data_IF_504583968456
#
_entry.id   IF_504583968456
#
_cell.length_a   1.000
_cell.length_b   1.000
_cell.length_c   1.000
_cell.angle_alpha   90.00
_cell.angle_beta   90.00
_cell.angle_gamma   90.00
#
_symmetry.space_group_name_H-M   'P 1'
#
loop_
_entity.id
_entity.type
_entity.pdbx_description
1 polymer ?
#
# COMPACT_ATOMS: atom_id res chain seq x y z
N UNK A 1 -15.50 -15.11 -12.73
CA UNK A 1 -15.65 -15.28 -14.02
C UNK A 1 -17.59 -14.57 -14.63
N UNK A 2 -18.15 -15.21 -13.62
CA UNK A 2 -20.08 -14.99 -13.89
C UNK A 2 -19.56 -13.13 -14.00
N UNK A 3 -19.22 -12.29 -13.03
CA UNK A 3 -19.41 -10.90 -12.65
C UNK A 3 -19.14 -10.34 -14.15
N UNK A 4 -17.67 -10.27 -14.62
CA UNK A 4 -17.22 -10.49 -15.67
C UNK A 4 -17.73 -10.27 -16.91
N UNK A 5 -19.21 -11.57 -17.31
CA UNK A 5 -19.52 -11.87 -18.15
C UNK A 5 -21.06 -11.19 -18.01
N UNK A 6 -21.27 -10.56 -16.87
CA UNK A 6 -22.50 -9.97 -16.32
C UNK A 6 -22.30 -8.14 -16.79
N UNK A 7 -21.25 -7.79 -16.61
CA UNK A 7 -20.42 -6.11 -16.96
C UNK A 7 -20.68 -6.72 -18.80
N UNK A 8 -19.41 -7.38 -18.89
CA UNK A 8 -19.51 -7.45 -20.56
C UNK A 8 -21.00 -7.92 -21.53
N UNK A 9 -21.96 -8.11 -20.82
CA UNK A 9 -22.78 -7.93 -21.37
C UNK A 9 -23.95 -7.06 -20.84
N UNK A 10 -23.83 -5.91 -19.90
CA UNK A 10 -24.21 -4.93 -19.83
C UNK A 10 -23.75 -4.02 -21.05
N UNK A 11 -22.21 -3.63 -20.98
CA UNK A 11 -21.69 -3.27 -21.92
C UNK A 11 -22.16 -3.43 -23.50
N UNK A 12 -22.74 -4.73 -23.84
CA UNK A 12 -23.21 -5.25 -24.89
C UNK A 12 -24.43 -4.48 -25.22
N UNK A 13 -25.19 -4.91 -24.39
CA UNK A 13 -26.81 -3.88 -23.95
C UNK A 13 -26.49 -2.46 -24.55
N UNK A 14 -25.47 -1.57 -23.63
CA UNK A 14 -25.13 -0.33 -23.51
C UNK A 14 -24.33 0.19 -23.42
N UNK A 15 -23.16 0.06 -24.82
CA UNK A 15 -21.61 0.75 -24.77
C UNK A 15 -21.77 2.01 -23.99
N UNK A 16 -22.61 2.83 -23.90
CA UNK A 16 -21.97 4.34 -23.37
C UNK A 16 -22.81 4.10 -21.53
N UNK A 17 -22.54 2.92 -21.08
CA UNK A 17 -23.00 2.72 -19.61
C UNK A 17 -21.57 2.86 -19.26
N UNK A 18 -20.76 3.96 -18.75
CA UNK A 18 -19.94 3.84 -18.00
C UNK A 18 -19.38 3.84 -16.53
N UNK A 19 -20.63 3.80 -15.70
CA UNK A 19 -20.43 2.83 -14.58
C UNK A 19 -19.86 1.17 -14.60
N UNK A 20 -20.79 0.56 -15.73
CA UNK A 20 -20.23 -0.88 -16.30
C UNK A 20 -18.83 -0.87 -16.53
N UNK A 21 -18.35 -0.11 -16.96
CA UNK A 21 -16.81 -0.13 -17.75
C UNK A 21 -16.09 0.18 -16.50
N UNK A 22 -16.29 0.96 -15.64
CA UNK A 22 -15.34 1.38 -14.26
C UNK A 22 -15.33 0.09 -13.52
N UNK A 23 -16.79 -0.69 -13.07
CA UNK A 23 -16.75 -1.96 -12.36
C UNK A 23 -15.69 -3.14 -13.01
N UNK A 24 -16.35 -2.81 -14.23
CA UNK A 24 -15.50 -3.85 -15.08
C UNK A 24 -13.97 -3.88 -15.11
N UNK A 25 -13.66 -2.57 -14.75
CA UNK A 25 -11.78 -2.17 -14.28
C UNK A 25 -11.65 -2.49 -12.99
N UNK A 26 -12.28 -2.59 -11.80
CA UNK A 26 -12.31 -3.11 -10.86
C UNK A 26 -12.17 -4.39 -10.20
N UNK A 27 -12.99 -5.14 -11.03
CA UNK A 27 -12.54 -6.55 -11.55
C UNK A 27 -11.20 -6.87 -12.13
N UNK A 28 -11.25 -6.66 -13.44
CA UNK A 28 -9.97 -7.01 -14.01
C UNK A 28 -8.55 -6.48 -13.45
N UNK A 29 -9.04 -5.40 -12.28
CA UNK A 29 -7.67 -4.97 -11.57
C UNK A 29 -7.43 -6.40 -10.07
N UNK A 30 -8.72 -6.85 -9.56
CA UNK A 30 -9.13 -7.69 -8.51
C UNK A 30 -7.85 -8.78 -9.04
N UNK A 31 -8.15 -8.84 -10.34
CA UNK A 31 -7.53 -10.51 -11.42
C UNK A 31 -6.40 -9.99 -11.19
N UNK A 32 -5.76 -8.72 -10.77
CA UNK A 32 -4.20 -8.32 -11.12
C UNK A 32 -3.94 -8.08 -12.91
N UNK A 33 -5.18 -8.09 -13.64
CA UNK A 33 -4.75 -7.69 -14.90
C UNK A 33 -5.10 -6.57 -15.03
N UNK A 34 -4.27 -5.77 -14.62
CA UNK A 34 -4.19 -4.35 -14.73
C UNK A 34 -3.97 -3.23 -16.06
N UNK A 35 -3.68 -3.93 -17.05
CA UNK A 35 -3.67 -3.49 -18.41
C UNK A 35 -5.35 -3.53 -18.64
N UNK A 36 -5.70 -4.03 -18.55
CA UNK A 36 -7.18 -4.60 -18.80
C UNK A 36 -7.90 -3.32 -17.73
N UNK A 37 -7.82 -2.97 -16.56
CA UNK A 37 -8.37 -2.53 -15.77
C UNK A 37 -8.03 -1.19 -16.22
N UNK A 38 -7.02 -0.58 -16.94
CA UNK A 38 -6.45 0.74 -17.19
C UNK A 38 -7.78 0.98 -18.49
N UNK A 39 -7.74 0.13 -19.32
CA UNK A 39 -8.32 0.47 -20.73
C UNK A 39 -9.78 0.52 -20.15
N UNK A 40 -10.35 -0.49 -18.87
CA UNK A 40 -11.83 0.18 -18.73
C UNK A 40 -11.73 0.88 -18.30
N UNK A 41 -11.14 1.54 -17.06
CA UNK A 41 -11.02 3.28 -16.83
C UNK A 41 -11.20 3.97 -17.65
N UNK A 42 -9.99 4.38 -18.65
CA UNK A 42 -10.26 4.93 -19.98
C UNK A 42 -11.74 5.32 -20.28
N UNK A 43 -12.26 3.66 -20.70
CA UNK A 43 -13.50 3.83 -21.54
C UNK A 43 -14.55 4.72 -20.82
N UNK A 44 -14.42 4.32 -19.46
CA UNK A 44 -15.65 4.85 -18.48
C UNK A 44 -15.13 6.41 -18.58
N UNK A 45 -14.05 6.99 -18.69
CA UNK A 45 -13.93 8.60 -18.93
C UNK A 45 -14.40 9.08 -19.93
N UNK A 46 -13.53 8.48 -21.36
CA UNK A 46 -14.51 8.41 -22.46
C UNK A 46 -15.57 9.32 -22.47
N UNK A 47 -16.85 8.19 -21.61
CA UNK A 47 -18.21 8.08 -21.74
C UNK A 47 -18.59 9.36 -20.91
N UNK A 48 -17.66 9.94 -19.62
CA UNK A 48 -18.46 10.07 -18.85
C UNK A 48 -17.02 11.04 -17.66
N UNK A 49 -16.67 12.20 -18.86
CA UNK A 49 -15.12 12.80 -18.60
C UNK A 49 -15.27 13.29 -16.89
N UNK A 50 -16.73 13.78 -16.11
CA UNK A 50 -16.58 13.51 -14.98
C UNK A 50 -17.11 12.66 -13.72
N UNK A 51 -16.64 11.58 -13.96
CA UNK A 51 -16.98 10.52 -12.95
C UNK A 51 -15.14 10.49 -12.22
N UNK A 52 -15.56 11.45 -11.71
CA UNK A 52 -14.44 11.24 -10.05
C UNK A 52 -13.80 10.10 -9.87
N UNK A 53 -14.41 8.77 -9.61
CA UNK A 53 -14.18 7.68 -9.14
C UNK A 53 -13.47 6.73 -10.07
N UNK A 54 -13.52 7.03 -11.57
CA UNK A 54 -12.84 6.14 -12.53
C UNK A 54 -11.83 7.18 -13.11
N UNK A 55 -11.44 8.27 -12.56
CA UNK A 55 -10.17 8.86 -12.42
C UNK A 55 -9.50 8.59 -11.11
N UNK A 56 -10.16 8.10 -10.03
CA UNK A 56 -8.94 7.90 -8.77
C UNK A 56 -8.87 6.22 -9.21
N UNK A 57 -9.77 5.44 -9.62
CA UNK A 57 -9.36 4.18 -9.37
C UNK A 57 -7.97 3.93 -10.83
N UNK A 58 -8.58 5.07 -12.28
CA UNK A 58 -7.30 5.05 -13.00
C UNK A 58 -6.39 5.07 -12.63
N UNK A 59 -5.82 6.01 -11.50
CA UNK A 59 -4.69 6.75 -10.76
C UNK A 59 -4.32 5.23 -10.51
N UNK A 60 -4.87 4.71 -9.25
CA UNK A 60 -4.64 3.71 -8.67
C UNK A 60 -3.60 2.43 -9.62
N UNK A 61 -4.73 2.11 -10.87
CA UNK A 61 -3.81 1.14 -11.86
C UNK A 61 -2.58 1.58 -12.49
N UNK A 62 -2.20 3.05 -12.40
CA UNK A 62 -1.19 3.39 -12.63
C UNK A 62 -0.46 3.18 -11.37
N UNK A 63 -0.42 3.47 -10.80
CA UNK A 63 0.31 3.41 -9.68
C UNK A 63 1.11 1.83 -9.68
N UNK A 64 0.32 0.87 -9.64
CA UNK A 64 0.79 -0.87 -9.76
C UNK A 64 1.26 -0.82 -11.18
N UNK A 65 1.43 0.10 -11.95
CA UNK A 65 2.60 0.43 -13.29
C UNK A 65 3.77 0.71 -12.96
N UNK A 66 3.25 1.69 -11.84
CA UNK A 66 4.50 2.70 -11.57
C UNK A 66 5.07 3.79 -12.18
N UNK A 67 3.85 4.05 -13.04
CA UNK A 67 3.74 5.34 -13.82
C UNK A 67 3.00 6.36 -12.87
N UNK A 68 3.93 7.08 -11.59
CA UNK A 68 3.47 7.73 -10.79
C UNK A 68 3.18 9.23 -11.24
N UNK A 69 3.56 10.03 -12.36
CA UNK A 69 3.32 11.08 -12.49
C UNK A 69 1.83 10.99 -13.35
N UNK A 70 1.42 9.75 -14.18
CA UNK A 70 0.36 9.82 -15.00
C UNK A 70 -0.90 9.70 -13.87
N UNK A 71 -0.30 8.76 -12.99
CA UNK A 71 -1.38 8.93 -11.34
C UNK A 71 -1.57 9.98 -10.84
N UNK A 72 -0.93 11.00 -10.69
CA UNK A 72 -0.42 12.25 -10.17
C UNK A 72 -1.56 13.25 -10.80
N UNK A 73 -1.50 12.76 -12.35
CA UNK A 73 -2.43 13.88 -13.23
C UNK A 73 -3.95 12.83 -13.04
N UNK A 74 -4.29 11.78 -12.97
CA UNK A 74 -5.80 10.93 -12.73
C UNK A 74 -6.27 11.43 -11.23
N UNK A 75 -5.22 11.42 -10.54
CA UNK A 75 -6.11 11.54 -8.76
C UNK A 75 -6.26 12.91 -8.73
N UNK A 76 -5.32 14.52 -9.55
CA UNK A 76 -5.77 15.51 -9.57
C UNK A 76 -7.06 15.94 -10.15
N UNK A 77 -7.10 15.42 -11.43
CA UNK A 77 -8.33 15.73 -12.48
C UNK A 77 -9.87 14.65 -11.28
N UNK A 78 -9.37 13.53 -10.42
CA UNK A 78 -10.64 13.33 -9.38
C UNK A 78 -11.20 14.56 -8.44
N UNK A 79 -9.84 15.51 -8.21
CA UNK A 79 -9.80 15.81 -6.95
C UNK A 79 -10.54 17.73 -7.59
N UNK A 80 -10.62 17.72 -8.72
CA UNK A 80 -10.94 18.79 -9.71
C UNK A 80 -12.61 18.92 -9.77
N UNK A 81 -12.84 17.35 -10.10
CA UNK A 81 -14.19 17.10 -9.97
C UNK A 81 -15.18 17.00 -8.56
N UNK A 82 -14.89 15.92 -7.86
CA UNK A 82 -14.61 16.58 -6.79
C UNK A 82 -13.67 16.44 -5.55
N UNK A 83 -13.61 17.98 -5.04
CA UNK A 83 -12.93 18.30 -3.80
C UNK A 83 -12.76 17.54 -2.43
N UNK A 84 -14.44 17.00 -2.02
CA UNK A 84 -14.59 16.41 -1.24
C UNK A 84 -14.17 14.77 -1.27
N UNK A 85 -13.52 14.57 -1.96
CA UNK A 85 -12.88 13.10 -1.95
C UNK A 85 -11.85 12.71 -1.67
N UNK A 86 -11.86 12.12 -0.28
CA UNK A 86 -11.07 12.13 1.04
C UNK A 86 -10.21 11.03 0.32
N UNK A 87 -10.54 10.02 -0.52
CA UNK A 87 -9.47 8.85 -0.99
C UNK A 87 -8.49 9.16 -1.81
N UNK A 88 -9.25 10.11 -2.69
CA UNK A 88 -8.14 10.85 -3.62
C UNK A 88 -7.45 11.28 -3.22
N UNK A 89 -7.58 12.23 -2.45
CA UNK A 89 -6.62 13.17 -1.76
C UNK A 89 -5.45 11.94 -0.88
N UNK A 90 -5.52 11.14 -0.47
CA UNK A 90 -4.87 10.15 0.30
C UNK A 90 -4.00 9.46 -1.01
N UNK A 91 -4.54 9.04 -1.87
CA UNK A 91 -3.93 8.69 -3.08
C UNK A 91 -2.81 9.10 -3.66
N UNK A 92 -3.75 10.27 -3.97
CA UNK A 92 -2.57 11.61 -4.63
C UNK A 92 -1.02 11.51 -3.34
N UNK A 93 -1.50 11.81 -2.05
CA UNK A 93 -0.26 12.15 -1.60
C UNK A 93 0.88 10.28 -1.12
N UNK A 94 0.23 9.35 -1.42
CA UNK A 94 0.79 8.17 -1.86
C UNK A 94 1.82 8.34 -2.98
N UNK A 95 1.13 8.96 -4.57
CA UNK A 95 2.26 8.75 -5.44
C UNK A 95 2.79 10.06 -5.21
N UNK A 96 2.62 11.12 -4.66
CA UNK A 96 3.86 12.12 -4.50
C UNK A 96 5.01 11.33 -3.72
N UNK A 97 4.62 10.66 -2.78
CA UNK A 97 5.69 9.91 -1.83
C UNK A 97 6.38 8.83 -2.65
N UNK A 98 5.86 7.79 -3.54
CA UNK A 98 6.49 7.59 -4.31
C UNK A 98 7.68 8.14 -5.72
N UNK A 99 7.12 9.33 -5.68
CA UNK A 99 7.98 10.23 -6.25
C UNK A 99 8.85 11.58 -5.65
N UNK A 100 8.98 10.78 -4.20
CA UNK A 100 10.09 11.41 -2.82
C UNK A 100 9.25 13.31 -2.87
N UNK A 101 8.40 13.38 -3.57
CA UNK A 101 7.97 14.55 -2.93
C UNK A 101 7.31 14.68 -2.04
N UNK A 102 7.98 14.69 -0.65
CA UNK A 102 7.08 14.38 0.80
C UNK A 102 6.57 15.62 1.74
N UNK A 103 6.91 16.80 0.61
CA UNK A 103 5.95 18.16 1.61
C UNK A 103 4.85 17.84 0.75
N UNK A 104 4.52 17.73 -0.88
CA UNK A 104 3.26 17.40 -1.41
C UNK A 104 2.08 16.13 -0.18
N UNK A 105 2.72 15.38 -0.51
CA UNK A 105 2.15 14.27 -0.18
C UNK A 105 1.98 14.01 1.75
N UNK A 106 2.44 14.92 2.23
CA UNK A 106 2.38 15.49 3.70
C UNK A 106 1.13 16.27 3.63
N UNK A 107 0.96 17.56 2.28
CA UNK A 107 -0.23 18.54 2.19
C UNK A 107 -0.95 17.78 2.06
N UNK A 108 -1.60 16.28 1.18
CA UNK A 108 -2.17 15.91 0.38
C UNK A 108 -3.19 14.86 1.61
N UNK A 109 -2.43 14.05 2.38
CA UNK A 109 -2.79 13.36 3.49
C UNK A 109 -3.37 14.28 4.73
N UNK A 110 -2.75 15.97 5.15
CA UNK A 110 -3.66 16.32 6.04
C UNK A 110 -5.33 16.81 5.40
N UNK A 111 -4.96 17.02 4.10
CA UNK A 111 -6.42 17.50 3.51
C UNK A 111 -7.19 16.13 3.68
N UNK A 112 -6.99 14.77 3.38
CA UNK A 112 -7.33 13.51 3.18
C UNK A 112 -8.06 13.36 4.96
N UNK A 113 -7.42 13.43 5.76
CA UNK A 113 -7.70 13.43 7.14
C UNK A 113 -8.38 14.66 8.04
N UNK A 114 -8.30 15.85 6.94
CA UNK A 114 -9.51 16.97 7.33
C UNK A 114 -11.12 16.81 7.03
N UNK A 115 -10.64 15.85 5.57
CA UNK A 115 -12.13 15.50 5.03
C UNK A 115 -13.12 13.84 5.60
N UNK A 116 -12.48 13.13 6.45
CA UNK A 116 -12.09 11.88 6.71
C UNK A 116 -11.48 11.83 8.10
N UNK A 117 -11.53 12.33 9.24
CA UNK A 117 -10.30 12.50 10.62
C UNK A 117 -10.79 10.56 11.05
N UNK A 118 -11.26 9.70 10.66
CA UNK A 118 -11.74 8.55 11.35
C UNK A 118 -10.53 7.43 10.23
N UNK A 119 -9.93 8.15 9.05
CA UNK A 119 -9.30 7.04 7.68
C UNK A 119 -7.46 6.80 9.01
N UNK A 120 -7.87 6.00 9.40
CA UNK A 120 -6.71 5.32 9.78
C UNK A 120 -5.59 4.91 9.01
N UNK A 121 -5.93 4.68 7.45
CA UNK A 121 -4.62 4.21 6.24
C UNK A 121 -4.55 5.81 5.95
N UNK A 122 -4.86 6.72 6.33
CA UNK A 122 -4.67 8.52 5.62
C UNK A 122 -3.66 8.90 7.33
N UNK A 123 -3.75 8.65 8.28
CA UNK A 123 -3.07 8.91 9.57
C UNK A 123 -1.88 8.25 9.64
N UNK A 124 -1.77 6.77 8.82
CA UNK A 124 -1.11 5.85 9.17
C UNK A 124 0.16 6.13 8.04
N UNK A 125 -0.45 6.89 6.49
CA UNK A 125 0.54 7.58 5.73
C UNK A 125 1.31 9.05 5.95
N UNK A 126 0.13 9.43 6.59
CA UNK A 126 0.96 10.88 7.39
C UNK A 126 2.02 10.48 8.15
N UNK A 127 1.87 9.47 8.45
CA UNK A 127 3.01 9.18 10.24
C UNK A 127 4.27 8.65 9.57
N UNK A 128 4.10 7.72 8.21
CA UNK A 128 5.18 7.23 7.66
C UNK A 128 5.57 8.26 6.70
N UNK A 129 5.46 9.37 6.25
CA UNK A 129 5.63 10.59 5.57
C UNK A 129 6.93 11.74 6.63
N UNK A 130 6.32 11.77 7.58
CA UNK A 130 6.75 12.24 8.98
C UNK A 130 8.23 11.30 9.20
N UNK A 131 8.13 10.41 9.30
CA UNK A 131 9.22 9.42 10.16
C UNK A 131 10.29 8.86 8.52
N UNK A 132 9.88 9.03 7.57
CA UNK A 132 10.90 9.65 6.53
C UNK A 132 11.49 10.66 6.31
N UNK A 133 10.63 12.08 7.30
CA UNK A 133 11.38 13.34 6.97
C UNK A 133 12.41 13.40 8.44
N UNK A 134 12.62 12.19 9.13
CA UNK A 134 13.09 12.35 10.60
C UNK A 134 11.98 13.30 11.87
N UNK A 135 10.95 13.30 11.38
CA UNK A 135 10.00 14.00 12.38
C UNK A 135 9.14 12.92 13.37
N UNK A 136 10.14 12.27 13.78
CA UNK A 136 9.72 10.98 15.12
C UNK A 136 8.78 11.69 15.97
N UNK A 137 8.85 12.40 16.63
CA UNK A 137 7.44 12.61 17.60
C UNK A 137 6.05 13.26 16.69
N UNK A 138 6.43 13.68 15.47
CA UNK A 138 4.80 13.41 14.60
C UNK A 138 4.48 11.81 13.74
N UNK A 139 5.66 11.17 13.92
CA UNK A 139 5.51 10.30 13.33
C UNK A 139 4.82 9.10 14.14
N UNK A 140 5.31 9.53 15.71
CA UNK A 140 4.60 8.71 16.82
C UNK A 140 3.18 8.83 16.65
N UNK A 141 3.22 10.46 17.01
CA UNK A 141 1.71 10.53 17.80
C UNK A 141 0.59 10.04 15.88
N UNK A 142 1.06 10.01 14.75
CA UNK A 142 -0.31 9.72 14.06
C UNK A 142 -0.15 8.08 13.67
N UNK A 143 0.91 7.46 14.08
CA UNK A 143 0.94 5.92 14.57
C UNK A 143 0.12 5.60 15.23
N UNK A 144 0.13 6.35 16.79
CA UNK A 144 -1.07 5.96 17.69
C UNK A 144 -2.46 6.21 17.25
N UNK A 145 -2.49 6.86 16.57
CA UNK A 145 -3.69 7.70 16.31
C UNK A 145 -4.43 6.75 15.53
N UNK A 146 -4.04 6.05 14.12
CA UNK A 146 -3.69 4.81 13.18
C UNK A 146 -4.18 3.60 14.06
N UNK A 147 -3.25 3.17 15.14
CA UNK A 147 -3.83 2.35 16.03
C UNK A 147 -4.74 1.99 16.78
N UNK A 148 -5.23 3.40 17.02
CA UNK A 148 -6.58 3.64 17.86
C UNK A 148 -7.48 3.25 17.53
N UNK A 149 -7.07 3.22 15.88
CA UNK A 149 -9.05 3.57 15.07
C UNK A 149 -9.05 1.86 14.30
N UNK A 150 -7.78 1.83 13.72
CA UNK A 150 -7.53 0.42 13.12
C UNK A 150 -6.27 -0.41 13.56
N UNK A 151 -6.01 -1.12 14.52
CA UNK A 151 -4.83 -2.18 15.46
C UNK A 151 -4.63 -3.17 14.39
N UNK A 152 -5.16 -3.47 12.91
CA UNK A 152 -5.45 -4.52 12.25
C UNK A 152 -4.78 -4.21 11.03
N UNK A 153 -4.14 -2.81 11.05
CA UNK A 153 -3.41 -2.53 9.34
C UNK A 153 -2.00 -3.19 9.66
N UNK A 154 -2.02 -3.49 8.34
CA UNK A 154 -0.87 -3.98 8.03
C UNK A 154 0.56 -3.36 8.42
N UNK A 155 1.69 -4.14 8.99
CA UNK A 155 2.94 -2.79 9.65
C UNK A 155 2.97 -1.91 10.22
N UNK A 156 1.70 -1.67 11.10
CA UNK A 156 1.43 -0.80 11.81
C UNK A 156 1.97 -0.77 13.77
N UNK A 157 1.69 -2.38 13.58
CA UNK A 157 2.44 -2.44 14.90
C UNK A 157 3.54 -1.99 15.28
N UNK A 158 4.48 -3.00 14.35
CA UNK A 158 6.14 -2.74 14.19
C UNK A 158 6.67 -1.57 13.85
N UNK A 159 5.76 -0.75 13.13
CA UNK A 159 5.93 1.03 13.13
C UNK A 159 6.21 1.77 14.47
N UNK A 160 4.58 1.67 15.22
CA UNK A 160 4.61 2.29 16.34
C UNK A 160 5.38 1.69 17.26
N UNK A 161 5.64 0.61 17.36
CA UNK A 161 6.71 0.20 18.10
C UNK A 161 8.15 0.55 18.24
N UNK A 162 8.99 0.80 16.57
CA UNK A 162 9.80 1.32 16.52
C UNK A 162 10.12 2.53 17.12
N UNK A 163 8.86 3.57 16.41
CA UNK A 163 8.43 4.80 17.31
C UNK A 163 8.26 4.83 18.58
N UNK A 164 7.87 4.28 19.10
CA UNK A 164 7.96 3.82 20.62
C UNK A 164 9.48 4.13 21.37
N UNK A 165 10.02 3.42 21.03
CA UNK A 165 11.53 2.75 21.13
C UNK A 165 12.60 3.89 21.17
N UNK A 166 12.61 4.70 19.88
CA UNK A 166 12.95 5.98 19.26
C UNK A 166 13.12 7.34 20.74
N UNK A 167 12.03 6.88 21.43
CA UNK A 167 11.85 7.86 22.63
C UNK A 167 11.92 7.07 23.98
N UNK A 168 12.11 5.70 24.04
CA UNK A 168 12.29 5.12 25.17
C UNK A 168 11.00 4.97 25.90
N UNK A 169 9.92 5.07 25.25
CA UNK A 169 8.37 4.41 25.87
C UNK A 169 8.52 3.53 25.94
N UNK A 170 8.07 3.52 27.15
CA UNK A 170 8.15 1.54 27.37
C UNK A 170 7.03 1.40 28.06
N UNK A 171 5.62 2.39 28.05
CA UNK A 171 4.60 1.56 28.28
C UNK A 171 3.90 1.09 27.68
N UNK A 172 3.00 0.13 28.11
CA UNK A 172 2.73 -1.11 27.55
C UNK A 172 3.12 -1.73 26.41
N UNK A 173 4.80 -1.72 26.33
CA UNK A 173 5.71 -2.58 25.40
C UNK A 173 5.39 -3.75 25.38
N UNK A 174 5.73 -4.44 26.47
CA UNK A 174 5.49 -5.93 26.71
C UNK A 174 4.12 -6.20 26.12
N UNK A 175 3.06 -5.83 26.36
CA UNK A 175 1.76 -6.34 25.76
C UNK A 175 1.47 -6.56 24.19
N UNK A 176 2.35 -5.01 23.40
CA UNK A 176 2.50 -4.62 22.10
C UNK A 176 3.30 -6.16 21.35
N UNK A 177 4.37 -5.87 22.07
CA UNK A 177 5.35 -7.03 21.45
C UNK A 177 4.85 -8.36 21.70
N UNK A 178 4.22 -8.51 22.55
CA UNK A 178 3.42 -9.75 22.91
C UNK A 178 2.29 -10.07 21.55
N UNK A 179 1.26 -8.99 21.56
CA UNK A 179 0.45 -8.74 20.29
C UNK A 179 1.79 -9.27 18.71
N UNK A 180 2.55 -8.65 18.75
CA UNK A 180 3.59 -8.39 17.33
C UNK A 180 3.81 -10.00 17.58
N UNK A 181 4.80 -10.61 18.37
CA UNK A 181 4.54 -12.07 18.25
C UNK A 181 4.19 -13.14 17.53
N UNK A 182 2.18 -12.77 18.30
CA UNK A 182 1.03 -13.76 18.14
C UNK A 182 0.90 -13.69 16.65
N UNK A 183 0.59 -12.08 16.31
CA UNK A 183 0.60 -11.88 14.74
C UNK A 183 1.26 -11.76 13.73
N UNK A 184 2.90 -12.23 14.01
CA UNK A 184 3.96 -12.68 13.60
C UNK A 184 3.74 -14.15 13.00
N UNK A 185 3.36 -15.06 14.17
CA UNK A 185 2.68 -16.43 14.12
C UNK A 185 1.52 -16.75 13.10
N UNK A 186 0.59 -16.01 13.33
CA UNK A 186 -0.51 -15.97 12.58
C UNK A 186 -0.34 -15.64 11.17
N UNK A 187 0.95 -15.80 10.75
CA UNK A 187 1.20 -14.99 9.54
C UNK A 187 0.75 -13.85 8.58
N UNK A 188 0.54 -12.80 9.97
CA UNK A 188 0.14 -11.07 9.46
C UNK A 188 1.25 -10.41 9.21
N UNK A 189 0.84 -9.13 8.07
CA UNK A 189 1.87 -8.32 8.01
C UNK A 189 2.01 -7.64 8.96
N UNK A 190 2.96 -7.78 10.38
CA UNK A 190 2.74 -6.94 11.45
C UNK A 190 3.89 -5.90 11.74
N UNK A 191 5.17 -6.71 10.79
CA UNK A 191 6.04 -6.13 11.30
C UNK A 191 6.97 -5.86 9.89
N UNK A 192 8.04 -4.90 9.76
CA UNK A 192 9.63 -5.35 8.38
C UNK A 192 10.23 -6.19 9.52
N UNK A 193 10.57 -7.21 8.69
CA UNK A 193 11.75 -7.96 9.70
C UNK A 193 13.20 -7.37 9.53
N UNK A 194 13.60 -5.67 8.95
CA UNK A 194 14.66 -5.25 9.84
C UNK A 194 14.19 -4.75 11.08
N UNK A 195 13.04 -4.05 11.27
CA UNK A 195 12.76 -3.63 12.83
C UNK A 195 12.58 -4.91 13.70
N UNK A 196 12.13 -5.71 13.35
CA UNK A 196 12.05 -7.07 14.29
C UNK A 196 12.71 -7.05 14.98
N UNK A 197 14.54 -7.37 14.06
CA UNK A 197 15.57 -7.09 14.69
C UNK A 197 15.93 -6.69 16.07
N UNK A 198 15.06 -5.28 16.35
CA UNK A 198 15.53 -4.68 17.05
C UNK A 198 14.81 -4.64 18.76
N UNK A 199 13.65 -5.67 18.37
CA UNK A 199 12.87 -6.25 19.43
C UNK A 199 12.66 -7.17 19.74
N UNK A 200 13.39 -8.16 18.88
CA UNK A 200 13.04 -9.79 19.14
C UNK A 200 14.55 -10.71 19.05
N UNK A 201 14.96 -11.36 20.19
CA UNK A 201 16.26 -12.32 19.66
C UNK A 201 15.66 -13.79 19.58
N UNK A 202 15.04 -14.08 18.55
CA UNK A 202 14.27 -14.98 18.65
C UNK A 202 14.41 -15.38 16.79
N UNK A 203 15.53 -15.99 16.08
CA UNK A 203 15.60 -16.50 15.00
C UNK A 203 14.72 -17.54 14.16
N UNK A 204 13.68 -17.80 14.95
CA UNK A 204 12.31 -18.77 14.28
C UNK A 204 11.33 -17.89 13.89
N UNK A 205 10.87 -16.50 14.72
CA UNK A 205 10.36 -15.60 14.49
C UNK A 205 10.91 -14.32 13.62
N UNK A 206 12.11 -14.17 13.46
CA UNK A 206 12.77 -13.45 12.72
C UNK A 206 12.34 -14.06 11.33
N UNK A 207 12.79 -15.40 11.25
CA UNK A 207 12.31 -15.55 9.59
C UNK A 207 10.74 -15.96 9.12
N UNK A 208 9.87 -15.89 10.62
CA UNK A 208 8.69 -16.08 10.05
C UNK A 208 8.36 -14.69 9.22
N UNK A 209 8.79 -13.61 9.99
CA UNK A 209 8.23 -12.80 9.79
C UNK A 209 8.95 -12.04 8.35
N UNK A 210 10.14 -12.27 8.32
CA UNK A 210 10.34 -12.23 6.63
C UNK A 210 10.11 -12.99 5.45
N UNK A 211 9.41 -14.46 5.43
CA UNK A 211 8.77 -14.87 4.97
C UNK A 211 7.33 -14.37 4.71
N UNK A 212 6.59 -13.60 5.32
CA UNK A 212 5.63 -13.19 5.49
C UNK A 212 5.66 -11.69 4.34
N UNK A 213 6.87 -11.36 5.13
CA UNK A 213 7.15 -9.77 4.32
C UNK A 213 7.78 -9.83 3.02
N UNK A 214 8.31 -10.95 2.14
CA UNK A 214 8.56 -11.47 1.21
C UNK A 214 8.02 -11.93 0.33
N UNK A 215 6.84 -12.62 0.72
CA UNK A 215 5.65 -13.16 0.22
C UNK A 215 4.79 -11.81 -0.51
N UNK A 216 4.21 -10.99 0.80
CA UNK A 216 3.55 -9.46 0.40
C UNK A 216 4.45 -8.67 -0.43
N UNK A 217 6.05 -8.56 -0.86
CA UNK A 217 6.42 -7.61 -1.53
C UNK A 217 6.97 -8.39 -2.67
N UNK A 218 7.55 -9.81 -2.64
CA UNK A 218 7.62 -10.55 -3.92
C UNK A 218 6.77 -11.49 -4.10
N UNK A 219 5.26 -11.23 -4.44
CA UNK A 219 4.27 -12.53 -4.61
C UNK A 219 5.35 -13.56 -5.92
N UNK A 220 4.75 -15.13 -5.50
CA UNK A 220 5.71 -15.88 -6.46
C UNK A 220 5.18 -15.87 -7.58
N UNK A 221 6.19 -15.28 -8.96
CA UNK A 221 6.12 -15.32 -9.95
C UNK A 221 5.79 -17.12 -10.51
N UNK A 222 4.87 -17.79 -10.65
CA UNK A 222 5.46 -19.45 -11.63
C UNK A 222 5.92 -18.78 -13.30
N UNK A 223 5.88 -17.75 -13.78
CA UNK A 223 6.47 -17.90 -15.26
C UNK A 223 7.86 -17.35 -14.54
N UNK A 224 8.42 -17.47 -13.51
CA UNK A 224 10.10 -17.35 -13.54
C UNK A 224 9.94 -18.67 -13.67
N UNK A 225 11.37 -19.12 -14.58
CA UNK A 225 11.95 -20.26 -14.92
C UNK A 225 12.65 -20.48 -13.73
N UNK A 226 12.27 -21.78 -13.60
CA UNK A 226 13.32 -22.56 -12.06
C UNK A 226 14.73 -22.73 -12.26
N UNK A 227 15.45 -21.86 -11.45
CA UNK A 227 16.55 -21.80 -11.38
C UNK A 227 17.64 -23.22 -11.97
N UNK A 228 18.46 -23.86 -12.69
CA UNK A 228 18.50 -25.01 -12.78
C UNK A 228 18.83 -25.44 -11.80
N UNK A 229 19.06 -27.03 -11.57
CA UNK A 229 19.28 -27.44 -10.14
C UNK A 229 20.74 -27.16 -9.42
N UNK A 230 20.97 -26.51 -8.34
CA UNK A 230 21.25 -26.26 -7.61
C UNK A 230 22.75 -27.27 -7.34
N UNK A 231 23.55 -27.00 -8.20
CA UNK A 231 24.78 -27.43 -7.98
C UNK A 231 25.08 -27.12 -6.24
N UNK A 232 25.55 -28.38 -5.31
CA UNK A 232 25.91 -28.16 -4.18
C UNK A 232 27.40 -27.90 -3.88
N UNK A 233 27.38 -26.75 -3.21
CA UNK A 233 28.89 -26.26 -3.37
C UNK A 233 29.45 -27.04 -2.22
N UNK A 234 30.74 -27.36 -2.00
CA UNK A 234 30.97 -27.08 -0.91
C UNK A 234 31.29 -26.71 0.27
N UNK A 235 31.25 -25.44 -0.09
CA UNK A 235 31.17 -24.06 0.70
C UNK A 235 29.57 -23.04 0.70
N UNK A 236 29.13 -22.61 1.76
CA UNK A 236 28.14 -21.67 1.87
C UNK A 236 28.98 -20.33 1.04
N UNK A 237 28.31 -20.05 -0.14
CA UNK A 237 27.87 -18.77 -0.68
C UNK A 237 26.85 -17.87 -0.35
N UNK A 238 26.97 -16.98 0.97
CA UNK A 238 26.53 -15.88 1.35
C UNK A 238 26.33 -14.80 0.08
N UNK A 239 25.52 -14.56 -0.45
CA UNK A 239 25.19 -13.58 -1.42
C UNK A 239 24.55 -12.63 -0.64
N UNK A 240 25.04 -10.92 -0.55
CA UNK A 240 24.41 -9.64 0.03
C UNK A 240 23.44 -9.21 -1.43
N UNK A 241 22.13 -9.50 -1.26
CA UNK A 241 21.89 -8.33 -2.41
C UNK A 241 21.44 -6.56 -1.53
N UNK A 242 22.17 -5.57 -1.56
CA UNK A 242 21.35 -4.83 -0.90
C UNK A 242 20.93 -3.62 -2.04
N UNK A 243 20.13 -2.86 -1.74
CA UNK A 243 19.93 -2.12 -2.95
C UNK A 243 20.46 -0.78 -2.37
N UNK A 244 21.29 -0.82 -1.45
CA UNK A 244 22.14 0.67 -1.11
C UNK A 244 23.56 0.26 -1.84
N UNK A 245 23.95 -0.62 -2.52
CA UNK A 245 25.31 -0.80 -3.27
C UNK A 245 25.22 -0.11 -5.13
N UNK A 246 25.07 1.04 -5.26
CA UNK A 246 25.42 1.76 -6.24
C UNK A 246 26.38 3.25 -5.62
#
# INVERSE_FOLDING_TARGET
>A
DNAIKSYENAIAINPSFADAHNNLGNLFKDLGETDKAIKSYIRAIEINPQFAHAHNNLGTALVDHERFDDAVKSYKKAIDINPQFAEAHNNLGNAFKELRQLNDAIKQYKIAISLNPNSAEALYNLGSAYKKRDEKEKALLFFEKAWSINSNMNFILGDLLTAKMNFCFWDNYHNLLSELKLKIKDNQKAVNPFNLLGFVDDLHLQMEAAKVFTNYQYPERYDLPLNSPYIKHPKIRIGYFSADFH
#
